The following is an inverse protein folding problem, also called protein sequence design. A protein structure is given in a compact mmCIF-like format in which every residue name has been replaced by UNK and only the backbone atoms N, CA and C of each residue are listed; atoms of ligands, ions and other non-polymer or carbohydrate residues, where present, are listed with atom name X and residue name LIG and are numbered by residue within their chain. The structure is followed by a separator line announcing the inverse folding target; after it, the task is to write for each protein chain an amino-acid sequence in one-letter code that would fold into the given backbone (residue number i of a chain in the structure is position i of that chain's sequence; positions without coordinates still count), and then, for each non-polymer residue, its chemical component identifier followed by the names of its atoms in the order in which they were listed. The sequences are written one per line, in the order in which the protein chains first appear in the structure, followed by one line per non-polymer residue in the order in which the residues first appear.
data_IF_596726397396
#
_entry.id   IF_596726397396
#
_cell.length_a   1.000
_cell.length_b   1.000
_cell.length_c   1.000
_cell.angle_alpha   90.00
_cell.angle_beta   90.00
_cell.angle_gamma   90.00
#
_symmetry.space_group_name_H-M   'P 1'
#
loop_
_entity.id
_entity.type
_entity.pdbx_description
1 polymer ?
#
# COMPACT_ATOMS: atom_id res chain seq x y z
N UNK A 1 15.17 -16.55 2.25
CA UNK A 1 13.98 -16.05 1.82
C UNK A 1 13.08 -17.50 2.23
N UNK A 2 12.20 -17.19 3.05
CA UNK A 2 11.30 -18.36 3.15
C UNK A 2 10.08 -18.49 2.00
N UNK A 3 10.17 -19.33 1.09
CA UNK A 3 9.10 -19.78 -0.05
C UNK A 3 7.79 -19.90 0.25
N UNK A 4 6.97 -19.12 -0.21
CA UNK A 4 5.63 -18.98 0.07
C UNK A 4 4.92 -20.70 -0.82
N UNK A 5 4.25 -21.07 0.25
CA UNK A 5 3.61 -22.62 -0.01
C UNK A 5 2.28 -21.82 -1.16
N UNK A 6 1.89 -22.28 -1.75
CA UNK A 6 0.40 -21.65 -2.76
C UNK A 6 -0.67 -21.54 -1.91
N UNK A 7 -0.73 -21.77 -0.64
CA UNK A 7 -2.00 -21.29 0.38
C UNK A 7 -1.76 -20.18 1.18
N UNK A 8 -0.23 -19.67 1.20
CA UNK A 8 0.14 -18.84 2.30
C UNK A 8 0.24 -17.25 1.13
N UNK A 9 -1.04 -16.54 1.69
CA UNK A 9 -0.62 -15.04 1.66
C UNK A 9 -0.42 -14.18 2.34
N UNK A 10 0.53 -12.91 2.57
CA UNK A 10 1.06 -12.07 3.90
C UNK A 10 -0.08 -10.61 3.18
N UNK A 11 0.05 -10.41 4.69
CA UNK A 11 -0.96 -9.09 4.53
C UNK A 11 -0.31 -8.48 5.59
N UNK A 12 -0.14 -7.22 4.53
CA UNK A 12 0.54 -5.81 5.78
C UNK A 12 -0.34 -5.21 5.98
N UNK A 13 -0.49 -3.89 7.30
CA UNK A 13 -1.10 -2.91 7.35
C UNK A 13 0.41 -1.78 7.06
N UNK A 14 -0.02 -0.94 6.37
CA UNK A 14 1.26 0.12 6.47
C UNK A 14 0.66 1.38 6.49
N UNK A 15 1.23 2.07 7.61
CA UNK A 15 0.52 3.36 7.61
C UNK A 15 1.89 4.25 7.18
N UNK A 16 1.82 5.36 5.79
CA UNK A 16 2.22 5.88 4.48
C UNK A 16 2.78 7.51 5.42
N UNK A 17 2.27 7.61 6.31
CA UNK A 17 1.83 9.45 6.34
C UNK A 17 2.17 10.46 5.71
N UNK A 18 1.05 11.09 5.57
CA UNK A 18 0.44 11.91 4.29
C UNK A 18 0.72 11.35 3.31
N UNK A 19 0.26 10.02 2.43
CA UNK A 19 0.69 9.57 1.42
C UNK A 19 1.72 8.86 0.76
N UNK A 20 2.74 8.54 2.05
CA UNK A 20 4.47 8.14 1.49
C UNK A 20 5.18 8.92 0.67
N UNK A 21 4.63 10.19 0.80
CA UNK A 21 5.59 11.20 -0.07
C UNK A 21 5.88 12.26 0.83
N UNK A 22 6.20 12.60 2.26
CA UNK A 22 6.12 13.50 3.12
C UNK A 22 7.87 13.74 2.75
N UNK A 23 8.22 14.67 3.27
CA UNK A 23 9.44 15.72 3.04
C UNK A 23 10.26 14.90 1.97
N UNK A 24 9.38 15.21 0.77
CA UNK A 24 10.07 15.10 -0.39
C UNK A 24 10.59 12.82 -0.93
N UNK A 25 10.01 12.63 -0.05
CA UNK A 25 10.40 11.01 -0.54
C UNK A 25 9.63 10.47 -1.91
N UNK A 26 10.10 9.89 -2.92
CA UNK A 26 9.49 9.17 -3.58
C UNK A 26 7.99 8.13 -3.68
N UNK A 27 7.20 7.60 -3.84
CA UNK A 27 6.34 7.04 -3.79
C UNK A 27 7.08 5.33 -3.88
N UNK A 28 7.49 5.71 -4.77
CA UNK A 28 8.66 4.42 -5.22
C UNK A 28 9.03 3.75 -4.07
N UNK A 29 9.70 4.88 -3.18
CA UNK A 29 9.99 3.90 -2.04
C UNK A 29 9.32 3.50 -0.78
N UNK A 30 8.24 3.55 -0.91
CA UNK A 30 6.80 3.29 -0.33
C UNK A 30 6.43 1.95 -0.93
N UNK A 31 6.76 1.35 -2.31
CA UNK A 31 6.34 0.38 -3.20
C UNK A 31 7.46 0.14 -3.21
N UNK A 32 8.91 -0.05 -2.65
CA UNK A 32 9.91 -0.94 -2.72
C UNK A 32 9.50 -1.59 -1.20
N UNK A 33 8.99 -1.22 -0.33
CA UNK A 33 9.01 -1.77 1.21
C UNK A 33 7.60 -2.73 1.14
N UNK A 34 6.77 -2.37 0.24
CA UNK A 34 5.53 -3.35 -0.31
C UNK A 34 6.10 -4.64 -0.49
N UNK A 35 6.79 -4.46 -1.61
CA UNK A 35 7.87 -5.57 -2.47
C UNK A 35 8.51 -6.31 -1.46
N UNK A 36 9.75 -5.53 -0.94
CA UNK A 36 10.61 -6.33 0.03
C UNK A 36 9.84 -7.65 1.23
N UNK A 37 8.96 -6.78 1.54
CA UNK A 37 7.42 -7.62 2.45
C UNK A 37 7.26 -8.56 1.88
N UNK A 38 7.02 -8.90 0.56
CA UNK A 38 6.49 -9.60 -0.55
C UNK A 38 4.69 -9.82 -0.19
N UNK A 39 4.33 -8.56 0.14
CA UNK A 39 2.78 -8.91 0.67
C UNK A 39 1.61 -9.02 -0.60
N UNK A 40 0.57 -9.83 -0.36
CA UNK A 40 -0.29 -9.75 -1.77
C UNK A 40 -1.69 -9.11 -1.50
N UNK A 41 -1.90 -8.16 -0.13
CA UNK A 41 -2.71 -7.78 0.28
C UNK A 41 -1.89 -6.51 1.32
N UNK A 42 -2.65 -5.31 1.12
CA UNK A 42 -1.88 -3.98 1.85
C UNK A 42 -3.25 -3.26 2.62
N UNK A 43 -3.06 -3.32 3.10
CA UNK A 43 -3.90 -1.91 4.52
C UNK A 43 -3.31 -0.74 4.11
N UNK A 44 -3.23 0.43 3.18
CA UNK A 44 -2.67 1.45 3.54
C UNK A 44 -3.39 2.43 4.30
N UNK A 45 -2.90 3.15 5.25
CA UNK A 45 -3.72 4.49 5.92
C UNK A 45 -3.06 5.51 5.96
N UNK A 46 -3.52 6.90 6.04
CA UNK A 46 -2.75 8.03 5.67
C UNK A 46 -2.63 8.10 4.10
N UNK A 47 -3.37 7.41 3.55
CA UNK A 47 -2.29 7.85 1.49
C UNK A 47 -3.01 9.05 1.30
N UNK A 48 -3.68 9.90 1.51
CA UNK A 48 -3.31 11.29 1.15
C UNK A 48 -3.80 11.76 -0.31
N UNK A 49 -4.68 10.36 -1.22
CA UNK A 49 -4.88 10.45 -2.49
C UNK A 49 -3.94 9.39 -3.16
N UNK A 50 -2.57 9.49 -2.47
CA UNK A 50 -1.80 8.34 -3.43
C UNK A 50 -2.21 6.84 -3.17
N UNK A 51 -3.41 6.37 -3.09
CA UNK A 51 -3.55 4.68 -2.57
C UNK A 51 -3.53 4.08 -3.98
N UNK A 52 -3.81 5.04 -5.56
CA UNK A 52 -4.41 4.12 -6.46
C UNK A 52 -2.80 4.20 -7.00
N UNK A 53 -2.28 5.71 -7.23
CA UNK A 53 -0.92 5.57 -7.68
C UNK A 53 0.29 4.68 -7.27
N UNK A 54 0.27 4.10 -6.00
CA UNK A 54 0.72 3.03 -5.11
C UNK A 54 0.31 2.07 -5.79
N UNK A 55 -0.97 1.59 -5.91
CA UNK A 55 -1.49 0.69 -6.71
C UNK A 55 -0.89 0.44 -7.77
N UNK A 56 -0.99 1.24 -8.72
CA UNK A 56 -0.47 1.13 -10.41
C UNK A 56 1.65 1.07 -10.05
N UNK A 57 1.78 1.22 -9.38
CA UNK A 57 3.08 1.15 -8.81
C UNK A 57 3.05 -0.29 -8.80
N UNK A 58 2.62 -0.94 -7.73
CA UNK A 58 2.80 -2.30 -7.79
C UNK A 58 2.11 -3.08 -8.53
N UNK A 59 0.94 -2.82 -9.61
CA UNK A 59 0.42 -3.91 -10.59
C UNK A 59 -0.76 -4.45 -9.85
N UNK A 60 -1.14 -3.11 -8.58
CA UNK A 60 -2.18 -4.37 -7.54
C UNK A 60 -3.84 -3.65 -7.86
N UNK A 61 -4.83 -3.96 -7.57
CA UNK A 61 -5.76 -3.18 -7.53
C UNK A 61 -6.55 -2.53 -6.26
N UNK A 62 -6.90 -1.25 -6.50
CA UNK A 62 -7.22 -0.42 -5.29
C UNK A 62 -8.79 -0.29 -4.89
N UNK A 63 -8.61 -1.19 -3.78
CA UNK A 63 -10.23 -0.52 -2.89
C UNK A 63 -10.18 0.25 -1.98
N UNK A 64 -10.55 1.79 -2.13
CA UNK A 64 -10.46 3.05 -1.59
C UNK A 64 -11.81 2.71 -0.32
N UNK A 65 -10.98 2.04 1.18
CA UNK A 65 -12.44 2.27 2.50
C UNK A 65 -12.09 3.91 2.85
N UNK A 66 -13.28 4.23 3.06
CA UNK A 66 -13.86 5.75 3.50
C UNK A 66 -13.04 6.67 2.57
N UNK A 67 -14.36 7.40 2.67
CA UNK A 67 -14.89 8.75 2.12
C UNK A 67 -14.30 9.76 2.39
N UNK A 68 -14.09 11.39 2.31
CA UNK A 68 -13.41 12.19 2.58
C UNK A 68 -13.54 12.65 4.08
N UNK A 69 -13.13 12.99 4.58
CA UNK A 69 -11.08 13.85 4.12
C UNK A 69 -10.43 12.23 3.88
N UNK A 70 -9.62 12.45 3.43
CA UNK A 70 -8.09 11.50 3.18
C UNK A 70 -7.38 11.61 3.79
N UNK A 71 -7.09 12.15 4.76
CA UNK A 71 -6.15 12.10 6.49
C UNK A 71 -6.82 10.90 7.15
N UNK A 72 -8.21 10.18 6.80
CA UNK A 72 -8.63 9.49 7.73
C UNK A 72 -9.07 8.06 6.93
N UNK A 73 -8.81 8.67 5.51
CA UNK A 73 -9.07 7.15 4.54
C UNK A 73 -7.93 5.97 4.43
N UNK A 74 -8.24 4.84 4.39
CA UNK A 74 -7.94 3.77 4.01
C UNK A 74 -8.22 2.94 2.99
N UNK A 75 -6.81 2.45 2.27
CA UNK A 75 -7.15 1.80 0.94
C UNK A 75 -6.80 0.35 1.07
N UNK A 76 -6.84 -0.67 0.84
CA UNK A 76 -6.87 -2.06 0.91
C UNK A 76 -6.07 -1.90 -1.11
N UNK A 77 -4.97 -2.53 -1.04
CA UNK A 77 -4.21 -2.84 -2.59
C UNK A 77 -4.04 -4.62 -2.62
N UNK A 78 -4.73 -5.12 -3.49
CA UNK A 78 -4.50 -6.65 -3.54
C UNK A 78 -3.45 -7.03 -4.73
N UNK A 79 -2.90 -7.78 -5.11
CA UNK A 79 -2.05 -8.50 -6.18
C UNK A 79 -3.70 -9.40 -6.57
#
# INVERSE_FOLDING_TARGET
VLEKTEHQFCLMSFNILYGGTHLGQPLEQTAAVIRLAQADIVVVCEQWGNAEPLADLLGFTCHIVVAPPYWQSVAVLSR
#
